data_IF_611415270538
#
_entry.id   IF_611415270538
#
_cell.length_a   1.000
_cell.length_b   1.000
_cell.length_c   1.000
_cell.angle_alpha   90.00
_cell.angle_beta   90.00
_cell.angle_gamma   90.00
#
_symmetry.space_group_name_H-M   'P 1'
#
loop_
_entity.id
_entity.type
_entity.pdbx_description
1 polymer ?
#
# COMPACT_ATOMS: atom_id res chain seq x y z
N UNK A 1 4.36 -27.31 -8.11
CA UNK A 1 4.39 -26.38 -7.02
C UNK A 1 3.54 -27.19 -6.14
N UNK A 2 4.42 -27.19 -4.57
CA UNK A 2 3.85 -28.06 -3.85
C UNK A 2 2.54 -27.53 -3.09
N UNK A 3 1.62 -28.10 -2.15
CA UNK A 3 0.25 -27.92 -1.96
C UNK A 3 0.65 -26.76 -0.67
N UNK A 4 1.92 -26.89 0.14
CA UNK A 4 2.26 -25.91 1.30
C UNK A 4 2.86 -25.09 1.21
N UNK A 5 3.14 -24.55 0.23
CA UNK A 5 3.28 -23.00 -1.01
C UNK A 5 2.33 -22.57 -1.31
N UNK A 6 1.09 -23.36 -1.87
CA UNK A 6 0.05 -22.67 -2.61
C UNK A 6 -0.73 -22.31 -1.35
N UNK A 7 -0.69 -22.75 -0.04
CA UNK A 7 -1.55 -22.55 0.99
C UNK A 7 -0.72 -21.61 1.30
N UNK A 8 0.52 -21.25 1.75
CA UNK A 8 0.99 -19.99 1.72
C UNK A 8 0.77 -19.26 1.40
N UNK A 9 0.52 -19.09 -0.08
CA UNK A 9 0.70 -18.07 -0.61
C UNK A 9 -0.80 -17.64 -0.92
N UNK A 10 -1.92 -18.66 -0.78
CA UNK A 10 -3.28 -18.02 -0.30
C UNK A 10 -3.55 -17.12 0.71
N UNK A 11 -2.88 -17.55 2.18
CA UNK A 11 -2.43 -16.79 3.32
C UNK A 11 -2.09 -15.08 2.94
N UNK A 12 -0.73 -15.30 2.62
CA UNK A 12 -0.10 -13.88 2.44
C UNK A 12 -0.58 -12.98 1.49
N UNK A 13 -1.80 -13.48 0.49
CA UNK A 13 -2.45 -12.83 -0.26
C UNK A 13 -3.72 -12.05 0.35
N UNK A 14 -4.32 -13.23 1.39
CA UNK A 14 -5.45 -12.44 2.51
C UNK A 14 -4.73 -11.42 3.01
N UNK A 15 -3.73 -12.05 3.60
CA UNK A 15 -2.75 -10.62 4.54
C UNK A 15 -2.74 -9.60 3.65
N UNK A 16 -2.42 -9.42 2.74
CA UNK A 16 -2.10 -7.98 2.11
C UNK A 16 -3.16 -7.56 1.78
N UNK A 17 -4.65 -8.50 1.25
CA UNK A 17 -5.72 -8.11 1.08
C UNK A 17 -6.13 -6.96 1.70
N UNK A 18 -6.80 -7.60 3.44
CA UNK A 18 -6.70 -6.77 4.24
C UNK A 18 -6.42 -5.75 5.05
N UNK A 19 -4.52 -5.80 4.82
CA UNK A 19 -4.19 -4.31 4.92
C UNK A 19 -4.56 -3.68 3.64
N UNK A 20 -4.62 -3.64 2.30
CA UNK A 20 -5.24 -2.93 1.70
C UNK A 20 -6.62 -2.64 1.35
N UNK A 21 -7.51 -3.25 2.33
CA UNK A 21 -9.14 -2.82 2.55
C UNK A 21 -8.92 -1.63 3.90
N UNK A 22 -8.25 -1.94 4.90
CA UNK A 22 -7.45 -1.25 6.18
C UNK A 22 -7.43 0.28 6.01
N UNK A 23 -6.67 0.22 4.53
CA UNK A 23 -6.19 1.63 3.75
C UNK A 23 -7.11 2.38 2.92
N UNK A 24 -7.32 1.57 1.74
CA UNK A 24 -8.78 2.09 0.77
C UNK A 24 -9.45 1.65 0.62
N UNK A 25 -9.77 0.88 1.26
CA UNK A 25 -11.73 -0.40 1.53
C UNK A 25 -12.44 0.17 2.34
N UNK A 26 -13.44 -0.10 1.62
CA UNK A 26 -15.12 0.00 2.52
C UNK A 26 -15.91 -1.16 1.76
N UNK A 27 -16.72 -1.43 3.66
CA UNK A 27 -17.61 -2.77 3.68
C UNK A 27 -18.70 -1.77 3.91
N UNK A 28 -19.63 -1.65 3.28
CA UNK A 28 -21.07 -0.94 3.11
C UNK A 28 -22.23 -2.29 3.37
N UNK A 29 -23.24 -1.21 4.27
CA UNK A 29 -24.50 -2.17 4.24
C UNK A 29 -25.02 -0.89 3.23
N UNK A 30 -25.97 -1.19 2.72
CA UNK A 30 -27.00 -0.50 1.65
C UNK A 30 -28.34 0.04 2.58
N UNK A 31 -29.28 0.46 2.54
CA UNK A 31 -30.69 0.98 3.09
C UNK A 31 -31.30 0.06 3.15
N UNK A 32 -31.38 -1.35 1.90
CA UNK A 32 -32.17 -1.86 1.50
C UNK A 32 -31.61 -3.73 1.73
N UNK A 33 -30.25 -3.65 2.67
CA UNK A 33 -29.58 -4.77 3.32
C UNK A 33 -28.70 -5.44 2.54
N UNK A 34 -28.19 -4.49 1.43
CA UNK A 34 -27.43 -5.41 0.24
C UNK A 34 -25.67 -4.81 0.60
N UNK A 35 -24.92 -6.18 0.95
CA UNK A 35 -23.35 -5.81 1.24
C UNK A 35 -22.82 -5.55 0.15
N UNK A 36 -21.54 -4.34 0.28
CA UNK A 36 -20.42 -4.50 -0.84
C UNK A 36 -19.17 -4.15 -0.47
N UNK A 37 -18.20 -4.60 -0.83
CA UNK A 37 -17.20 -4.21 -0.46
C UNK A 37 -16.41 -3.22 -1.63
N UNK A 38 -15.68 -1.81 -1.35
CA UNK A 38 -14.91 -1.45 -2.87
C UNK A 38 -13.62 -0.99 -2.13
N UNK A 39 -12.91 -0.90 -3.51
CA UNK A 39 -11.31 -0.21 -2.85
C UNK A 39 -11.11 0.69 -3.73
N UNK A 40 -10.70 1.53 -3.78
CA UNK A 40 -10.55 2.51 -4.75
C UNK A 40 -9.12 3.37 -4.39
N UNK A 41 -8.14 2.93 -5.78
CA UNK A 41 -6.63 3.53 -6.03
C UNK A 41 -6.34 4.18 -7.51
N UNK A 42 -4.88 4.84 -7.02
CA UNK A 42 -4.65 5.46 -8.82
C UNK A 42 -5.11 4.92 -9.57
N UNK A 43 -4.95 5.32 -10.56
CA UNK A 43 -4.83 4.92 -12.17
C UNK A 43 -3.54 3.91 -12.21
N UNK A 44 -2.59 4.02 -11.64
CA UNK A 44 -1.36 3.67 -11.71
C UNK A 44 -1.31 2.07 -11.29
N UNK A 45 -2.46 2.01 -10.28
CA UNK A 45 -2.86 0.84 -9.33
C UNK A 45 -3.76 -0.12 -10.10
N UNK A 46 -4.49 0.22 -11.20
CA UNK A 46 -5.25 -1.03 -11.96
C UNK A 46 -4.81 -2.21 -12.15
N UNK A 47 -3.60 -2.71 -12.02
CA UNK A 47 -2.92 -3.87 -11.53
C UNK A 47 -3.19 -4.53 -10.31
N UNK A 48 -3.21 -3.80 -9.23
CA UNK A 48 -3.59 -4.51 -8.01
C UNK A 48 -5.02 -4.25 -7.79
N UNK A 49 -6.18 -3.97 -8.61
CA UNK A 49 -7.06 -3.95 -8.29
C UNK A 49 -8.03 -5.23 -9.28
N UNK A 50 -7.25 -5.21 -10.74
CA UNK A 50 -7.77 -6.64 -11.21
C UNK A 50 -7.06 -8.02 -10.45
N UNK A 51 -6.04 -8.11 -9.96
CA UNK A 51 -5.96 -9.27 -8.90
C UNK A 51 -6.90 -9.40 -7.80
N UNK A 52 -7.16 -8.56 -7.02
CA UNK A 52 -8.53 -8.75 -6.50
C UNK A 52 -9.69 -9.43 -6.80
N UNK A 53 -10.29 -8.56 -8.54
CA UNK A 53 -10.73 -8.72 -9.39
C UNK A 53 -10.54 -10.28 -9.43
N UNK A 54 -9.71 -11.36 -9.93
CA UNK A 54 -9.48 -11.88 -10.45
C UNK A 54 -9.94 -13.61 -9.77
N UNK A 55 -9.63 -13.14 -7.93
CA UNK A 55 -10.06 -13.95 -7.07
C UNK A 55 -11.60 -14.21 -6.18
N UNK A 56 -12.11 -12.43 -6.10
CA UNK A 56 -13.78 -12.33 -5.96
C UNK A 56 -14.28 -11.86 -6.54
N UNK A 57 -13.98 -12.19 -8.00
CA UNK A 57 -14.97 -11.25 -9.37
C UNK A 57 -15.19 -9.71 -8.99
N UNK A 58 -16.29 -9.70 -9.14
CA UNK A 58 -17.06 -7.89 -9.38
C UNK A 58 -16.04 -6.92 -10.94
N UNK A 59 -16.41 -6.05 -10.24
CA UNK A 59 -16.13 -4.83 -11.04
C UNK A 59 -14.87 -3.95 -10.87
N UNK A 60 -14.18 -2.89 -11.60
CA UNK A 60 -13.00 -2.30 -11.88
C UNK A 60 -13.37 -1.60 -12.76
N UNK A 61 -13.77 0.02 -12.42
CA UNK A 61 -14.06 0.85 -12.83
C UNK A 61 -13.73 2.73 -13.23
N UNK A 62 -13.59 3.34 -13.72
CA UNK A 62 -13.02 4.61 -13.55
C UNK A 62 -13.86 5.34 -12.76
N UNK A 63 -12.73 6.16 -11.88
CA UNK A 63 -13.95 6.77 -11.01
C UNK A 63 -13.59 8.47 -11.28
N UNK A 64 -14.75 8.86 -12.40
CA UNK A 64 -14.41 10.47 -13.13
C UNK A 64 -13.97 11.62 -12.04
N UNK A 65 -13.17 12.52 -12.94
CA UNK A 65 -12.77 13.48 -12.01
C UNK A 65 -12.18 13.15 -10.94
N UNK A 66 -11.86 11.70 -10.17
CA UNK A 66 -10.95 11.12 -9.23
C UNK A 66 -9.23 10.79 -9.30
N UNK A 67 -9.01 10.40 -10.66
CA UNK A 67 -7.54 10.05 -11.07
C UNK A 67 -7.65 8.42 -10.41
N UNK A 68 -8.86 8.12 -10.91
CA UNK A 68 -8.14 6.63 -9.57
C UNK A 68 -9.92 5.51 -10.21
N UNK A 69 -9.30 4.22 -9.91
CA UNK A 69 -10.02 3.19 -10.66
C UNK A 69 -10.89 2.98 -9.18
N UNK A 70 -11.92 2.36 -9.33
CA UNK A 70 -12.96 1.27 -8.03
C UNK A 70 -13.16 0.13 -8.34
N UNK A 71 -12.71 -1.14 -7.57
CA UNK A 71 -13.37 -1.76 -7.36
C UNK A 71 -13.84 -2.58 -6.57
N UNK A 72 -15.25 -3.16 -6.91
CA UNK A 72 -16.88 -2.92 -6.56
C UNK A 72 -17.04 -4.84 -6.47
N UNK A 73 -17.48 -4.84 -5.33
CA UNK A 73 -18.00 -6.07 -5.41
C UNK A 73 -19.33 -6.34 -4.06
N UNK A 74 -20.68 -6.95 -4.95
CA UNK A 74 -21.23 -6.71 -4.21
C UNK A 74 -22.54 -8.61 -4.06
N UNK A 75 -22.43 -8.97 -5.18
CA UNK A 75 -23.23 -10.20 -5.26
C UNK A 75 -22.93 -11.37 -4.06
N UNK A 76 -23.51 -11.78 -4.00
CA UNK A 76 -23.44 -13.14 -2.23
C UNK A 76 -22.36 -14.00 -1.59
N UNK A 77 -22.08 -14.40 -3.17
CA UNK A 77 -21.21 -15.79 -3.31
C UNK A 77 -19.73 -15.07 -2.38
N UNK A 78 -19.32 -13.77 -3.89
CA UNK A 78 -17.76 -13.36 -4.04
C UNK A 78 -17.72 -12.30 -2.28
N UNK A 79 -19.09 -11.60 -1.86
CA UNK A 79 -19.09 -10.82 -0.64
C UNK A 79 -18.43 -11.78 0.82
N UNK A 80 -19.36 -13.07 0.68
CA UNK A 80 -19.07 -14.09 1.61
C UNK A 80 -17.76 -14.73 1.95
N UNK A 81 -17.12 -14.84 0.29
CA UNK A 81 -15.71 -14.82 0.25
C UNK A 81 -14.85 -13.89 0.79
N UNK A 82 -15.02 -12.69 0.25
CA UNK A 82 -14.30 -11.66 0.92
C UNK A 82 -14.43 -11.48 2.24
N UNK A 83 -15.13 -11.55 2.87
CA UNK A 83 -15.69 -11.27 4.75
C UNK A 83 -14.83 -12.71 5.39
N UNK A 84 -14.86 -13.99 4.65
CA UNK A 84 -14.10 -14.88 5.42
C UNK A 84 -12.50 -14.80 5.06
N UNK A 85 -12.26 -14.20 4.04
CA UNK A 85 -10.74 -13.86 3.85
C UNK A 85 -9.90 -12.71 4.50
N UNK A 86 -10.87 -11.53 5.02
CA UNK A 86 -10.76 -10.35 5.71
C UNK A 86 -10.98 -10.57 7.44
N UNK A 87 -11.53 -11.76 8.36
CA UNK A 87 -12.32 -11.71 9.31
C UNK A 87 -10.44 -12.44 9.81
N UNK A 88 -10.70 -11.47 10.89
CA UNK A 88 -9.28 -12.02 11.71
C UNK A 88 -7.74 -11.46 11.50
N UNK A 89 -8.38 -11.02 10.14
CA UNK A 89 -7.12 -10.11 9.21
C UNK A 89 -6.89 -8.56 9.56
N UNK A 90 -8.37 -7.70 9.26
CA UNK A 90 -8.28 -6.69 9.67
C UNK A 90 -7.58 -6.24 10.80
N UNK A 91 -7.10 -4.55 10.44
CA UNK A 91 -6.55 -4.44 11.70
C UNK A 91 -7.33 -2.84 12.00
N UNK A 92 -7.50 -2.04 11.06
CA UNK A 92 -8.44 -0.73 11.28
C UNK A 92 -10.00 -0.70 12.26
N UNK A 93 -9.42 0.35 13.39
CA UNK A 93 -10.62 0.11 14.04
C UNK A 93 -11.76 0.72 13.10
N UNK A 94 -11.89 1.30 12.17
CA UNK A 94 -13.04 1.67 11.72
C UNK A 94 -13.71 0.44 10.68
N UNK A 95 -12.78 -0.40 9.77
CA UNK A 95 -12.77 -1.70 9.24
C UNK A 95 -13.24 -2.95 10.02
N UNK A 96 -12.72 -2.86 11.19
CA UNK A 96 -13.43 -3.85 11.88
C UNK A 96 -14.78 -3.52 12.63
N UNK A 97 -15.51 -2.72 12.73
CA UNK A 97 -16.76 -2.30 12.47
C UNK A 97 -17.80 -1.86 12.07
N UNK A 98 -17.07 -2.19 10.82
CA UNK A 98 -17.82 -2.27 9.84
C UNK A 98 -17.77 -4.07 9.03
N UNK A 99 -16.66 -4.80 9.67
CA UNK A 99 -16.64 -6.23 9.29
C UNK A 99 -17.28 -6.69 10.11
N UNK A 100 -17.31 -6.69 11.28
CA UNK A 100 -18.57 -7.04 12.26
C UNK A 100 -19.78 -7.19 12.36
N UNK A 101 -20.67 -5.95 11.55
CA UNK A 101 -21.75 -5.72 11.22
C UNK A 101 -21.87 -6.32 9.89
N UNK A 102 -20.92 -7.12 9.00
CA UNK A 102 -21.34 -7.60 7.70
C UNK A 102 -20.97 -9.13 7.99
N UNK A 103 -20.35 -9.73 9.27
CA UNK A 103 -20.15 -10.60 9.73
C UNK A 103 -21.27 -10.97 10.24
N UNK A 104 -22.40 -10.36 11.33
CA UNK A 104 -23.37 -10.71 11.47
C UNK A 104 -24.55 -10.72 10.66
N UNK A 105 -24.69 -9.98 9.38
CA UNK A 105 -25.71 -9.56 9.03
C UNK A 105 -25.36 -10.86 7.61
N UNK A 106 -24.22 -11.54 7.28
CA UNK A 106 -24.20 -12.51 6.20
C UNK A 106 -24.51 -13.86 6.11
N UNK A 107 -23.94 -14.08 7.40
CA UNK A 107 -24.56 -15.94 7.82
C UNK A 107 -24.42 -16.08 9.22
N UNK A 108 -25.46 -16.72 10.15
CA UNK A 108 -25.10 -17.16 11.25
C UNK A 108 -24.06 -18.17 11.54
N UNK A 109 -23.36 -18.65 10.60
CA UNK A 109 -22.20 -19.26 10.68
C UNK A 109 -20.77 -18.91 10.77
N UNK A 110 -21.01 -17.54 9.94
CA UNK A 110 -19.78 -16.84 9.76
C UNK A 110 -19.58 -16.07 10.94
N UNK A 111 -19.07 -16.22 11.89
CA UNK A 111 -18.77 -15.32 13.75
C UNK A 111 -17.53 -14.35 13.27
N UNK A 112 -17.85 -13.58 13.65
CA UNK A 112 -16.30 -12.41 13.79
C UNK A 112 -15.52 -12.65 14.87
N UNK A 113 -14.00 -12.68 14.22
CA UNK A 113 -13.09 -13.03 14.44
C UNK A 113 -12.31 -11.56 15.27
N UNK A 114 -11.42 -11.36 16.59
CA UNK A 114 -10.81 -10.27 16.40
C UNK A 114 -9.60 -10.44 15.91
N UNK A 115 -8.95 -9.22 15.15
CA UNK A 115 -7.65 -9.43 14.94
C UNK A 115 -6.71 -9.92 15.43
N UNK A 116 -5.81 -10.04 15.12
CA UNK A 116 -4.25 -10.64 15.55
C UNK A 116 -3.32 -9.40 15.52
N UNK A 117 -2.45 -9.07 16.37
CA UNK A 117 -1.57 -8.25 16.50
C UNK A 117 -0.48 -8.29 15.44
N UNK A 118 -0.15 -7.07 14.65
CA UNK A 118 0.80 -6.82 14.05
C UNK A 118 1.82 -7.46 14.04
N UNK A 119 2.27 -8.21 12.65
CA UNK A 119 3.89 -8.49 13.22
C UNK A 119 4.41 -8.68 12.29
N UNK A 120 6.18 -8.54 11.75
CA UNK A 120 7.01 -8.85 10.90
C UNK A 120 6.31 -9.90 9.98
N UNK A 121 6.12 -11.06 10.61
CA UNK A 121 5.88 -12.58 9.67
C UNK A 121 4.63 -12.82 9.25
N UNK A 122 3.60 -11.30 8.33
CA UNK A 122 2.42 -11.01 7.87
C UNK A 122 2.60 -10.18 6.77
N UNK A 123 2.04 -10.57 5.48
CA UNK A 123 2.10 -9.66 4.39
C UNK A 123 0.83 -8.44 4.62
N UNK A 124 0.38 -8.09 5.88
CA UNK A 124 -0.58 -7.37 6.08
C UNK A 124 -0.38 -5.71 5.74
N UNK A 125 1.03 -5.31 6.95
CA UNK A 125 1.82 -4.25 6.56
C UNK A 125 2.18 -3.68 4.56
N UNK A 126 2.77 -5.03 4.31
CA UNK A 126 3.02 -4.73 2.85
C UNK A 126 1.15 -3.86 2.23
N UNK A 127 0.23 -4.62 2.38
CA UNK A 127 -0.94 -4.31 2.11
C UNK A 127 -1.70 -2.48 2.29
N UNK A 128 -1.46 -2.68 3.22
CA UNK A 128 -1.25 -1.40 3.86
C UNK A 128 -0.94 -0.21 3.42
N UNK A 129 0.60 -0.23 3.12
CA UNK A 129 1.68 0.51 2.75
C UNK A 129 1.29 0.67 0.92
N UNK A 130 0.50 -0.41 0.43
CA UNK A 130 0.27 -0.06 -0.99
C UNK A 130 -1.07 0.74 -1.02
N UNK A 131 -1.62 1.20 -0.27
CA UNK A 131 -2.85 2.36 0.09
C UNK A 131 -2.05 3.42 0.56
N UNK A 132 -1.54 2.85 2.06
CA UNK A 132 -1.54 5.17 2.79
C UNK A 132 0.14 4.90 2.33
N UNK A 133 0.93 3.36 2.04
CA UNK A 133 2.60 3.84 2.08
C UNK A 133 2.98 5.06 1.35
N UNK A 134 3.83 5.78 1.74
CA UNK A 134 4.59 6.60 0.55
C UNK A 134 6.03 6.44 0.60
N UNK A 135 6.69 6.81 -0.37
CA UNK A 135 8.26 6.31 -0.83
C UNK A 135 8.64 7.56 -1.79
N UNK A 136 9.60 8.42 -1.12
CA UNK A 136 10.26 9.88 -1.73
C UNK A 136 11.18 9.78 -1.15
N UNK A 137 11.82 10.89 -1.98
CA UNK A 137 13.11 11.83 -1.79
C UNK A 137 12.85 12.86 -1.79
N UNK A 138 14.17 13.74 -0.99
CA UNK A 138 13.95 15.15 -1.38
C UNK A 138 15.59 15.97 -0.89
N UNK A 139 16.21 16.58 -1.58
CA UNK A 139 17.50 17.54 -1.31
C UNK A 139 17.19 18.10 -0.13
N UNK A 140 18.09 17.24 0.99
CA UNK A 140 18.28 18.56 2.08
C UNK A 140 19.48 18.81 2.36
N UNK A 141 19.86 20.58 2.39
CA UNK A 141 21.33 20.95 2.36
C UNK A 141 21.95 20.49 1.10
N UNK A 142 21.43 20.27 -0.42
CA UNK A 142 21.96 19.54 -1.32
C UNK A 142 22.32 18.11 -1.16
N UNK A 143 21.52 17.47 0.24
CA UNK A 143 21.86 16.27 -0.08
C UNK A 143 20.96 15.54 -0.02
N UNK A 144 20.72 14.48 -1.04
CA UNK A 144 18.97 14.10 -1.51
C UNK A 144 18.88 12.73 0.06
N UNK A 145 17.78 13.05 0.64
CA UNK A 145 17.69 12.23 1.78
C UNK A 145 15.98 11.60 1.16
N UNK A 146 16.23 10.23 1.77
CA UNK A 146 15.25 9.12 1.56
C UNK A 146 14.01 8.96 2.58
N UNK A 147 12.93 8.97 2.75
CA UNK A 147 12.31 9.01 3.21
C UNK A 147 11.23 7.90 2.70
N UNK A 148 10.73 6.86 3.62
CA UNK A 148 9.50 6.28 3.77
C UNK A 148 8.54 6.52 5.16
N UNK A 149 7.04 6.40 4.81
CA UNK A 149 6.26 7.47 5.52
C UNK A 149 4.94 6.37 5.33
N UNK A 150 4.20 6.91 6.32
CA UNK A 150 2.35 6.12 6.58
C UNK A 150 2.10 7.28 7.38
N UNK A 151 1.20 7.74 7.00
CA UNK A 151 -0.21 8.62 7.93
C UNK A 151 -1.43 8.37 7.86
N UNK A 152 -1.68 8.61 9.25
CA UNK A 152 -3.05 8.16 10.05
C UNK A 152 -3.02 8.80 10.80
N UNK A 153 -4.89 8.96 10.84
CA UNK A 153 -5.29 9.87 11.82
C UNK A 153 -5.60 9.75 13.39
N UNK A 154 -4.83 8.51 13.51
CA UNK A 154 -4.62 7.58 14.95
C UNK A 154 -3.54 7.57 15.34
N UNK A 155 -3.09 7.95 16.05
CA UNK A 155 -1.83 7.60 16.97
C UNK A 155 -1.45 6.06 17.07
N UNK A 156 -2.39 5.71 17.88
CA UNK A 156 -1.75 4.33 18.47
C UNK A 156 -1.80 3.70 16.76
N UNK A 157 -2.15 3.15 16.05
CA UNK A 157 -1.77 2.78 14.83
C UNK A 157 -0.60 2.91 14.29
N UNK A 158 -0.35 4.14 14.25
CA UNK A 158 1.41 4.84 13.97
C UNK A 158 2.42 4.63 15.24
N UNK A 159 2.38 4.12 16.21
CA UNK A 159 2.57 3.46 17.29
C UNK A 159 3.01 2.27 17.22
N UNK A 160 2.11 0.96 16.89
CA UNK A 160 2.32 -0.31 15.90
C UNK A 160 3.16 -0.49 15.34
N UNK A 161 2.91 0.79 14.05
CA UNK A 161 4.15 0.90 12.89
C UNK A 161 5.93 1.11 13.50
N UNK A 162 5.72 1.95 14.65
CA UNK A 162 6.98 2.27 14.94
C UNK A 162 7.71 0.98 15.99
N UNK A 163 6.60 0.17 16.82
CA UNK A 163 7.16 -0.90 17.16
C UNK A 163 7.71 -1.84 16.32
N UNK A 164 7.39 -2.01 15.34
CA UNK A 164 7.09 -3.11 14.61
C UNK A 164 8.07 -2.71 13.30
N UNK A 165 8.81 -1.67 13.35
CA UNK A 165 10.04 -1.22 12.35
C UNK A 165 10.54 0.27 12.33
N UNK A 166 10.59 0.26 13.68
CA UNK A 166 11.45 1.70 14.14
C UNK A 166 10.45 2.66 13.64
N UNK A 167 11.63 3.96 13.83
CA UNK A 167 11.27 4.97 13.03
C UNK A 167 10.94 6.32 14.23
N UNK A 168 10.19 6.78 13.54
CA UNK A 168 9.72 8.10 14.92
C UNK A 168 8.53 8.50 13.96
N UNK A 169 7.85 8.96 15.12
CA UNK A 169 5.98 9.35 14.20
C UNK A 169 6.11 11.33 14.65
N UNK A 170 6.00 12.00 13.80
CA UNK A 170 5.63 13.26 14.03
C UNK A 170 4.41 13.62 13.58
N UNK A 171 3.30 14.51 14.50
CA UNK A 171 2.21 15.10 14.28
C UNK A 171 2.30 16.22 12.86
N UNK A 172 1.69 16.32 11.41
CA UNK A 172 1.62 16.81 10.70
C UNK A 172 0.32 17.69 10.91
N UNK A 173 0.33 18.97 11.20
CA UNK A 173 -0.30 19.69 11.20
C UNK A 173 -1.65 20.18 10.35
N UNK A 174 -1.09 20.11 9.13
CA UNK A 174 -1.38 20.53 7.69
C UNK A 174 -2.80 19.36 7.43
N UNK A 175 -2.41 18.26 7.40
CA UNK A 175 -3.17 17.26 7.64
C UNK A 175 -4.51 16.42 8.72
N UNK A 176 -3.66 17.29 9.57
CA UNK A 176 -4.43 17.24 11.24
C UNK A 176 -4.42 15.36 11.35
N UNK A 177 -2.80 14.59 11.11
CA UNK A 177 -2.80 13.32 10.82
C UNK A 177 -1.10 12.84 11.46
N UNK A 178 -1.33 12.11 12.10
CA UNK A 178 -0.09 11.47 12.60
C UNK A 178 0.69 10.53 11.56
N UNK A 179 2.04 10.62 11.39
CA UNK A 179 3.11 10.50 10.34
C UNK A 179 4.01 9.58 10.50
N UNK A 180 3.78 8.01 10.62
CA UNK A 180 5.13 7.16 10.62
C UNK A 180 6.58 7.74 10.01
N UNK A 181 7.80 7.68 9.97
CA UNK A 181 8.78 7.65 9.32
C UNK A 181 9.85 7.36 9.20
N UNK A 182 10.93 6.61 8.48
CA UNK A 182 12.19 5.70 8.38
C UNK A 182 12.79 6.69 7.38
N UNK A 183 14.07 7.04 7.79
CA UNK A 183 14.98 7.67 6.74
C UNK A 183 16.24 7.57 6.74
N UNK A 184 16.92 6.85 8.16
CA UNK A 184 17.92 6.15 8.26
C UNK A 184 18.14 4.69 6.86
N UNK A 185 19.32 4.44 6.94
CA UNK A 185 19.27 4.00 5.52
C UNK A 185 19.04 2.21 5.75
N UNK A 186 19.90 1.89 7.26
CA UNK A 186 19.71 0.78 7.76
C UNK A 186 18.08 0.40 8.10
N UNK A 187 17.49 1.51 8.61
CA UNK A 187 15.57 1.06 8.87
C UNK A 187 14.98 1.16 7.28
N UNK A 188 15.76 1.42 6.20
CA UNK A 188 15.30 1.78 5.10
C UNK A 188 15.43 0.16 4.71
N UNK A 189 16.73 -0.30 4.68
CA UNK A 189 16.98 -2.46 4.18
C UNK A 189 16.20 -2.54 4.97
N UNK A 190 16.05 -2.23 6.13
CA UNK A 190 15.31 -3.82 7.34
C UNK A 190 13.98 -3.23 5.87
N UNK A 191 12.87 -2.48 6.36
CA UNK A 191 11.85 -2.47 5.43
C UNK A 191 12.02 -2.80 4.39
N UNK A 192 12.58 -2.48 3.03
CA UNK A 192 13.28 -3.19 2.05
C UNK A 192 13.13 -4.57 2.12
N UNK A 193 13.95 -5.30 2.86
CA UNK A 193 13.82 -6.87 3.57
C UNK A 193 12.49 -7.13 3.50
N UNK A 194 11.49 -6.63 4.38
CA UNK A 194 10.17 -7.19 5.21
C UNK A 194 9.42 -6.90 3.38
N UNK A 195 9.83 -6.08 2.46
CA UNK A 195 8.93 -5.95 1.65
C UNK A 195 9.40 -6.99 -0.18
N UNK A 196 10.70 -7.29 0.43
CA UNK A 196 11.71 -8.57 -0.64
C UNK A 196 10.66 -9.85 -0.15
N UNK A 197 10.55 -10.07 1.16
CA UNK A 197 9.43 -11.23 1.64
C UNK A 197 8.24 -11.41 1.19
N UNK A 198 7.33 -9.82 1.55
CA UNK A 198 6.35 -9.39 1.24
C UNK A 198 5.98 -8.61 0.27
N UNK A 199 5.48 -9.18 -0.85
CA UNK A 199 5.68 -7.53 -2.06
C UNK A 199 4.30 -6.93 -2.04
N UNK A 200 4.81 -5.25 -2.56
CA UNK A 200 3.77 -4.84 -3.19
C UNK A 200 3.49 -5.02 -4.12
N UNK A 201 1.83 -4.92 -4.28
CA UNK A 201 1.51 -4.70 -5.70
C UNK A 201 1.03 -3.72 -6.41
N UNK A 202 1.01 -2.78 -5.71
CA UNK A 202 0.72 -1.18 -6.65
C UNK A 202 1.86 -1.11 -7.27
N UNK A 203 1.95 0.26 -7.92
CA UNK A 203 2.97 0.78 -8.79
C UNK A 203 4.18 1.01 -7.65
N UNK A 204 3.92 0.79 -6.18
CA UNK A 204 4.98 1.44 -5.18
C UNK A 204 6.07 0.44 -5.40
N UNK A 205 5.72 -0.80 -5.79
CA UNK A 205 6.88 -1.54 -6.24
C UNK A 205 7.93 -1.54 -7.39
N UNK A 206 7.51 -0.31 -8.08
CA UNK A 206 8.64 -0.25 -8.76
C UNK A 206 9.83 1.08 -8.17
N UNK A 207 9.21 1.74 -7.28
CA UNK A 207 10.21 2.80 -6.68
C UNK A 207 10.76 1.85 -5.26
N UNK A 208 10.06 1.06 -4.92
CA UNK A 208 10.92 0.18 -3.69
C UNK A 208 11.84 -0.66 -3.92
N UNK A 209 12.00 -1.52 -5.49
CA UNK A 209 12.98 -1.92 -6.17
C UNK A 209 14.09 -0.82 -6.80
N UNK A 210 13.75 0.26 -6.40
CA UNK A 210 15.07 1.36 -6.80
C UNK A 210 15.86 1.37 -5.89
N UNK A 211 15.56 1.34 -4.69
CA UNK A 211 15.79 1.71 -3.56
C UNK A 211 17.85 1.45 -3.11
N UNK A 212 17.76 0.32 -3.60
CA UNK A 212 19.54 0.01 -3.67
C UNK A 212 20.53 0.88 -4.08
N UNK A 213 19.78 1.22 -5.78
CA UNK A 213 20.24 2.13 -6.58
C UNK A 213 20.34 3.13 -6.31
N UNK A 214 19.44 4.18 -5.28
CA UNK A 214 19.54 5.22 -4.71
C UNK A 214 20.74 5.40 -4.03
N UNK A 215 20.74 4.95 -3.13
CA UNK A 215 21.80 4.34 -2.02
C UNK A 215 23.04 3.99 -3.05
N UNK A 216 23.33 3.80 -3.53
CA UNK A 216 24.39 3.44 -4.52
C UNK A 216 25.05 4.98 -5.06
N UNK A 217 23.99 5.20 -6.10
CA UNK A 217 24.13 7.04 -6.43
C UNK A 217 24.30 7.71 -5.59
N UNK A 218 23.86 8.25 -4.51
CA UNK A 218 23.73 8.54 -3.44
C UNK A 218 25.63 8.59 -3.40
N UNK A 219 25.91 7.49 -2.50
CA UNK A 219 27.84 7.10 -1.77
C UNK A 219 28.34 7.92 -2.55
N UNK A 220 27.85 7.23 -4.54
CA UNK A 220 29.39 8.46 -5.10
C UNK A 220 28.67 9.65 -5.52
N UNK A 221 27.72 10.52 -5.00
CA UNK A 221 27.59 11.52 -5.05
C UNK A 221 26.84 11.97 -6.74
N UNK A 222 26.79 10.88 -7.34
CA UNK A 222 26.13 11.19 -8.23
C UNK A 222 25.50 12.46 -9.02
N UNK A 223 24.54 12.80 -8.23
CA UNK A 223 23.51 14.05 -8.48
C UNK A 223 24.47 15.66 -8.22
N UNK A 224 25.62 15.54 -7.61
CA UNK A 224 26.51 17.01 -7.71
C UNK A 224 27.85 16.81 -8.57
N UNK A 225 28.05 15.67 -9.27
CA UNK A 225 28.59 15.50 -10.59
C UNK A 225 28.31 16.28 -11.70
N UNK A 226 30.13 16.89 -12.76
CA UNK A 226 29.63 17.65 -13.83
C UNK A 226 28.50 16.66 -14.51
N UNK A 227 27.79 18.21 -15.73
CA UNK A 227 26.29 17.40 -16.20
C UNK A 227 27.11 16.47 -17.36
N UNK A 228 28.07 16.54 -17.98
CA UNK A 228 28.70 15.94 -18.84
C UNK A 228 28.86 14.57 -18.93
N UNK A 229 29.28 13.93 -17.12
CA UNK A 229 29.87 12.97 -16.77
C UNK A 229 29.03 11.82 -17.10
N UNK A 230 29.26 10.74 -17.15
CA UNK A 230 28.26 9.20 -17.22
C UNK A 230 28.14 9.19 -15.64
N UNK A 231 28.56 9.69 -14.75
CA UNK A 231 28.02 9.37 -13.41
C UNK A 231 26.58 10.11 -13.04
N UNK A 232 26.78 11.77 -13.81
CA UNK A 232 25.67 12.44 -13.61
C UNK A 232 24.57 11.90 -14.75
N UNK A 233 24.82 11.84 -15.71
CA UNK A 233 23.90 11.08 -16.62
C UNK A 233 23.39 9.75 -15.32
N UNK A 234 24.28 8.62 -15.12
CA UNK A 234 23.31 7.46 -14.45
C UNK A 234 22.45 8.41 -12.87
N UNK A 235 22.71 9.51 -12.56
CA UNK A 235 21.52 10.20 -11.38
C UNK A 235 19.90 10.69 -12.28
N UNK A 236 20.57 10.86 -13.68
CA UNK A 236 19.03 11.40 -14.27
C UNK A 236 18.51 10.17 -14.78
N UNK A 237 18.86 9.27 -15.53
CA UNK A 237 18.14 7.66 -15.32
C UNK A 237 17.78 7.29 -14.48
N UNK A 238 18.38 7.23 -13.54
CA UNK A 238 16.87 6.77 -11.65
C UNK A 238 16.70 8.08 -11.68
N UNK A 239 16.31 8.74 -11.93
CA UNK A 239 15.23 9.82 -11.93
C UNK A 239 14.01 9.86 -12.50
N UNK A 240 14.41 9.82 -13.87
CA UNK A 240 13.63 9.36 -14.94
C UNK A 240 12.14 7.69 -14.55
N UNK A 241 13.16 7.17 -13.51
CA UNK A 241 12.71 5.82 -13.48
C UNK A 241 11.75 5.76 -11.83
N UNK A 242 12.30 6.75 -11.04
CA UNK A 242 11.75 7.20 -10.06
C UNK A 242 10.59 7.96 -9.63
N UNK A 243 10.47 8.72 -10.86
CA UNK A 243 9.51 9.78 -10.70
C UNK A 243 8.58 9.71 -12.36
N UNK A 244 8.26 8.40 -12.90
CA UNK A 244 7.84 8.29 -14.31
C UNK A 244 6.50 9.69 -14.88
N UNK A 245 5.56 9.67 -13.81
CA UNK A 245 4.11 10.04 -13.61
C UNK A 245 4.77 11.70 -14.36
N UNK A 246 5.96 12.67 -13.61
CA UNK A 246 6.16 13.81 -14.22
C UNK A 246 6.54 14.29 -15.36
N UNK A 247 6.83 12.85 -16.49
CA UNK A 247 7.16 13.11 -17.54
C UNK A 247 5.58 12.30 -18.83
N UNK A 248 4.84 11.27 -17.88
CA UNK A 248 3.65 11.24 -18.46
C UNK A 248 2.44 12.54 -18.69
N UNK A 249 2.65 13.42 -17.50
CA UNK A 249 1.99 13.98 -17.33
C UNK A 249 2.18 15.45 -18.48
N UNK A 250 3.52 15.85 -18.62
CA UNK A 250 4.30 16.89 -19.87
C UNK A 250 3.39 16.28 -21.27
N UNK A 251 3.69 15.14 -21.48
CA UNK A 251 3.10 13.74 -23.21
C UNK A 251 1.79 14.02 -23.20
N UNK A 252 0.76 13.79 -21.71
CA UNK A 252 -1.00 14.24 -22.19
C UNK A 252 -1.55 15.20 -21.77
N UNK A 253 -0.84 16.05 -21.53
CA UNK A 253 -1.35 17.78 -22.07
C UNK A 253 -1.00 18.81 -22.93
N UNK A 254 0.20 17.62 -23.85
CA UNK A 254 0.54 18.11 -25.19
C UNK A 254 -1.06 17.57 -25.94
N UNK A 255 -1.81 16.92 -25.72
CA UNK A 255 -2.44 15.91 -26.27
C UNK A 255 -3.92 16.12 -26.68
N UNK A 256 -5.01 16.96 -25.50
CA UNK A 256 -5.74 17.33 -25.27
C UNK A 256 -5.68 19.09 -25.95
#
# INVERSE_FOLDING_TARGET
MTLSKLAKNSETWNQWFAGLVDADGCLLINSKGYMSLEVTMSILDEAALAAIKQKLEGSVKLRSKAGAFRYRLHHKTGMLTALTKLNGLCQSSIRLVQLKKLCEKSSPTLLFIPPSPLTLDTAWFSGFFDGHGSLTYSFTRQWPQLIISVSNKNAENCGLFRQTFGGVIRFDKRSNTYKWEIYKKEAIFFFYNYLKKYPLRSHKKKRVSLIPKFFQLREIQAYSQLKETKTYKAWLLFEKKWNPEQFYQKNFLEKI
#
